data_IF_290771587124
#
_entry.id   IF_290771587124
#
_cell.length_a   1.000
_cell.length_b   1.000
_cell.length_c   1.000
_cell.angle_alpha   90.00
_cell.angle_beta   90.00
_cell.angle_gamma   90.00
#
_symmetry.space_group_name_H-M   'P 1'
#
loop_
_entity.id
_entity.type
_entity.pdbx_description
1 polymer ?
#
# COMPACT_ATOMS: atom_id res chain seq x y z
N UNK A 1 8.16 -30.04 -1.54
CA UNK A 1 7.38 -29.93 -0.20
C UNK A 1 7.19 -28.64 -0.22
N UNK A 2 6.36 -28.39 -0.57
CA UNK A 2 5.45 -26.76 -0.05
C UNK A 2 5.50 -26.54 1.06
N UNK A 3 6.11 -25.41 1.48
CA UNK A 3 6.32 -24.87 2.67
C UNK A 3 5.08 -23.86 2.97
N UNK A 4 4.32 -24.73 3.59
CA UNK A 4 3.37 -23.48 3.90
C UNK A 4 3.62 -22.42 4.65
N UNK A 5 3.20 -21.16 3.93
CA UNK A 5 3.49 -20.04 4.55
C UNK A 5 2.37 -19.80 5.27
N UNK A 6 2.77 -19.48 6.94
CA UNK A 6 2.15 -19.15 7.40
C UNK A 6 1.18 -17.84 7.39
N UNK A 7 -0.43 -18.38 7.31
CA UNK A 7 -0.74 -17.46 6.97
C UNK A 7 -1.03 -16.45 8.51
N UNK A 8 -1.04 -15.11 7.99
CA UNK A 8 -1.24 -14.36 9.61
C UNK A 8 -2.32 -13.68 9.15
N UNK A 9 -3.07 -13.41 10.32
CA UNK A 9 -4.71 -12.95 10.68
C UNK A 9 -4.52 -11.62 10.15
N UNK A 10 -5.38 -10.83 9.68
CA UNK A 10 -5.22 -9.76 9.80
C UNK A 10 -5.20 -8.76 11.10
N UNK A 11 -6.11 -9.28 12.11
CA UNK A 11 -5.75 -9.17 13.68
C UNK A 11 -4.20 -8.43 14.09
N UNK A 12 -3.67 -9.54 13.28
CA UNK A 12 -1.50 -9.83 13.68
C UNK A 12 -0.99 -8.53 12.92
N UNK A 13 -1.28 -8.87 11.41
CA UNK A 13 -0.94 -7.70 11.12
C UNK A 13 -1.08 -6.06 11.35
N UNK A 14 -2.49 -5.88 11.67
CA UNK A 14 -2.69 -4.72 12.64
C UNK A 14 -1.84 -4.20 13.30
N UNK A 15 -1.97 -4.84 14.75
CA UNK A 15 -0.47 -4.93 15.55
C UNK A 15 0.43 -4.65 15.44
N UNK A 16 1.31 -5.41 14.23
CA UNK A 16 2.54 -5.26 13.96
C UNK A 16 2.39 -3.75 13.62
N UNK A 17 1.73 -3.43 12.70
CA UNK A 17 1.31 -1.68 11.79
C UNK A 17 1.61 -1.03 13.35
N UNK A 18 0.21 -0.87 14.52
CA UNK A 18 0.53 -0.27 15.53
C UNK A 18 2.04 -0.21 16.33
N UNK A 19 2.61 -1.02 16.58
CA UNK A 19 3.90 -1.54 17.73
C UNK A 19 5.21 -0.97 16.54
N UNK A 20 4.99 -0.15 15.41
CA UNK A 20 5.30 0.58 14.20
C UNK A 20 6.65 -0.56 13.57
N UNK A 21 5.97 -1.91 13.53
CA UNK A 21 6.81 -3.51 13.26
C UNK A 21 6.76 -3.58 11.75
N UNK A 22 7.27 -2.49 10.87
CA UNK A 22 6.73 -2.06 9.29
C UNK A 22 7.81 -3.06 8.81
N UNK A 23 9.18 -3.33 9.00
CA UNK A 23 10.20 -4.40 8.54
C UNK A 23 9.38 -5.57 8.38
N UNK A 24 8.70 -6.71 10.02
CA UNK A 24 7.89 -7.45 9.55
C UNK A 24 6.41 -7.28 8.84
N UNK A 25 5.94 -6.18 8.77
CA UNK A 25 4.58 -6.43 7.55
C UNK A 25 4.90 -6.14 6.37
N UNK A 26 6.19 -5.39 6.04
CA UNK A 26 6.58 -5.35 4.87
C UNK A 26 7.13 -7.20 4.30
N UNK A 27 7.78 -7.77 5.53
CA UNK A 27 7.91 -9.01 5.14
C UNK A 27 6.70 -10.16 4.51
N UNK A 28 5.70 -9.78 5.41
CA UNK A 28 4.51 -10.68 5.22
C UNK A 28 3.76 -10.26 4.15
N UNK A 29 3.98 -8.84 3.70
CA UNK A 29 2.98 -8.26 2.04
C UNK A 29 3.93 -8.92 1.35
N UNK A 30 4.69 -8.95 1.00
CA UNK A 30 5.74 -9.76 -0.03
C UNK A 30 5.40 -10.94 -0.30
N UNK A 31 5.30 -12.01 0.38
CA UNK A 31 4.60 -13.98 0.26
C UNK A 31 3.28 -13.57 -0.42
N UNK A 32 2.25 -12.25 0.08
CA UNK A 32 1.14 -12.14 -0.82
C UNK A 32 0.50 -11.34 -0.10
N UNK A 33 -0.73 -10.60 -0.65
CA UNK A 33 -2.12 -10.82 0.02
C UNK A 33 -3.07 -11.52 -0.33
N UNK A 34 -3.53 -11.60 1.14
CA UNK A 34 -4.61 -12.42 1.01
C UNK A 34 -6.19 -11.88 1.28
N UNK A 35 -7.00 -12.43 0.35
CA UNK A 35 -8.40 -11.94 1.00
C UNK A 35 -8.71 -11.41 1.24
N UNK A 36 -8.74 -11.46 2.72
CA UNK A 36 -8.98 -10.77 4.19
C UNK A 36 -8.71 -9.85 4.09
N UNK A 37 -7.48 -9.76 4.08
CA UNK A 37 -6.06 -8.50 3.98
C UNK A 37 -6.67 -7.47 3.26
N UNK A 38 -7.03 -7.42 1.59
CA UNK A 38 -7.46 -6.98 0.33
C UNK A 38 -8.96 -6.77 0.79
N UNK A 39 -9.77 -7.37 1.42
CA UNK A 39 -11.21 -7.26 1.80
C UNK A 39 -11.14 -6.00 3.41
N UNK A 40 -10.30 -6.21 4.14
CA UNK A 40 -10.38 -4.99 5.02
C UNK A 40 -9.82 -4.13 4.36
N UNK A 41 -8.45 -3.67 3.18
CA UNK A 41 -8.02 -2.84 3.08
C UNK A 41 -8.88 -1.68 1.99
N UNK A 42 -9.71 -2.62 1.35
CA UNK A 42 -10.98 -2.15 0.71
C UNK A 42 -11.87 -1.45 1.29
N UNK A 43 -12.76 -1.92 2.52
CA UNK A 43 -13.79 -1.92 2.82
C UNK A 43 -13.07 -0.50 4.25
N UNK A 44 -12.69 -0.65 5.19
CA UNK A 44 -12.40 -0.09 6.21
C UNK A 44 -10.60 0.52 6.22
N UNK A 45 -9.38 -0.07 6.01
CA UNK A 45 -8.36 0.52 6.16
C UNK A 45 -8.31 1.80 5.35
N UNK A 46 -8.71 1.82 4.53
CA UNK A 46 -8.44 3.05 3.69
C UNK A 46 -9.45 4.50 4.22
N UNK A 47 -10.05 4.36 4.67
CA UNK A 47 -11.34 5.22 5.22
C UNK A 47 -10.75 5.38 6.83
N UNK A 48 -9.76 4.91 7.86
CA UNK A 48 -9.60 5.14 8.85
C UNK A 48 -9.09 5.76 9.70
N UNK A 49 -10.04 6.32 10.60
CA UNK A 49 -9.28 7.78 10.87
C UNK A 49 -8.02 7.62 11.58
N UNK A 50 -7.57 6.37 11.77
CA UNK A 50 -6.10 6.02 11.90
C UNK A 50 -4.93 6.29 10.84
N UNK A 51 -4.04 7.02 11.41
CA UNK A 51 -2.84 6.97 10.27
C UNK A 51 -2.21 5.63 9.91
N UNK A 52 -2.24 4.98 10.80
CA UNK A 52 -1.38 3.69 10.66
C UNK A 52 -1.74 2.73 9.99
N UNK A 53 -3.38 2.50 10.32
CA UNK A 53 -4.15 1.67 9.05
C UNK A 53 -4.72 2.16 8.04
N UNK A 54 -4.58 3.55 7.63
CA UNK A 54 -4.84 3.80 6.05
C UNK A 54 -3.36 3.67 6.13
N UNK A 55 -1.93 3.65 6.20
CA UNK A 55 -0.55 3.28 5.39
C UNK A 55 -0.31 1.62 5.34
N UNK A 56 -1.20 0.91 6.14
CA UNK A 56 -1.46 -0.46 6.20
C UNK A 56 -2.24 -0.85 4.91
N UNK A 57 -2.99 -0.53 5.06
CA UNK A 57 -4.34 -0.43 3.77
C UNK A 57 -3.77 0.36 2.28
N UNK A 58 -2.94 1.23 2.68
CA UNK A 58 -2.53 1.60 1.01
C UNK A 58 -1.25 0.60 1.07
N UNK A 59 -0.01 0.34 1.74
CA UNK A 59 0.57 -0.58 1.46
C UNK A 59 0.24 -2.27 1.12
N UNK A 60 -0.98 -2.33 1.58
CA UNK A 60 -1.72 -3.99 1.10
C UNK A 60 -2.17 -3.76 -0.45
N UNK A 61 -3.02 -2.17 -0.48
CA UNK A 61 -3.63 -2.54 -1.77
C UNK A 61 -1.95 -1.97 -3.06
N UNK A 62 -0.38 -1.99 -2.63
CA UNK A 62 0.40 -1.67 -3.80
C UNK A 62 0.71 -2.92 -3.51
N UNK A 63 0.66 -3.79 -3.04
CA UNK A 63 1.03 -5.38 -3.18
C UNK A 63 -0.30 -6.36 -3.95
N UNK A 64 -1.37 -6.12 -3.70
CA UNK A 64 -2.06 -6.76 -4.75
C UNK A 64 -2.33 -7.08 -6.16
N UNK A 65 -2.41 -7.82 -6.44
CA UNK A 65 -1.84 -8.34 -7.88
C UNK A 65 -2.57 -7.28 -8.78
N UNK A 66 -3.87 -7.18 -8.74
CA UNK A 66 -4.82 -6.34 -10.11
C UNK A 66 -6.03 -5.63 -8.85
N UNK A 67 -6.51 -4.31 -9.02
CA UNK A 67 -7.89 -3.36 -8.65
C UNK A 67 -8.47 -3.57 -9.72
N UNK A 68 -9.45 -4.80 -10.06
CA UNK A 68 -10.35 -4.69 -10.89
C UNK A 68 -11.79 -4.18 -10.30
N UNK A 69 -12.69 -3.90 -10.86
CA UNK A 69 -14.18 -4.30 -10.76
C UNK A 69 -14.64 -3.55 -9.79
N UNK A 70 -14.71 -4.24 -8.69
CA UNK A 70 -15.32 -4.08 -7.29
C UNK A 70 -14.23 -3.06 -6.23
N UNK A 71 -13.05 -3.27 -6.92
CA UNK A 71 -12.10 -1.29 -6.33
C UNK A 71 -12.40 -0.45 -6.70
N UNK A 72 -13.45 -0.41 -7.51
CA UNK A 72 -13.65 1.16 -8.27
C UNK A 72 -13.55 2.07 -6.79
N UNK A 73 -14.25 1.65 -5.90
CA UNK A 73 -14.39 3.12 -4.61
C UNK A 73 -12.70 2.87 -3.87
N UNK A 74 -11.96 2.19 -3.81
CA UNK A 74 -10.77 2.53 -3.31
C UNK A 74 -9.67 2.74 -4.34
N UNK A 75 -10.12 2.53 -5.67
CA UNK A 75 -8.65 3.18 -6.27
C UNK A 75 -9.15 4.93 -6.51
N UNK A 76 -10.65 5.34 -6.15
CA UNK A 76 -11.10 6.43 -6.15
C UNK A 76 -10.44 7.38 -4.85
N UNK A 77 -10.38 6.31 -3.89
CA UNK A 77 -9.95 6.81 -2.64
C UNK A 77 -8.23 6.56 -2.61
N UNK A 78 -7.39 5.97 -3.14
CA UNK A 78 -6.04 6.10 -3.04
C UNK A 78 -5.83 7.05 -4.35
N UNK A 79 -6.50 7.57 -5.06
CA UNK A 79 -6.69 8.87 -5.61
C UNK A 79 -6.21 9.99 -4.90
N UNK A 80 -7.32 10.02 -4.09
CA UNK A 80 -7.78 11.57 -3.19
C UNK A 80 -7.11 11.37 -1.94
N UNK A 81 -5.94 10.07 -1.58
CA UNK A 81 -5.34 10.02 -0.56
C UNK A 81 -3.45 10.55 -0.99
N UNK A 82 -3.57 10.48 -2.78
CA UNK A 82 -2.16 11.95 -2.81
C UNK A 82 -2.58 12.52 -3.03
N UNK A 83 -2.99 13.33 -2.66
CA UNK A 83 -3.46 15.11 -2.45
C UNK A 83 -3.74 15.24 -0.92
N UNK A 84 -4.47 14.33 0.04
CA UNK A 84 -5.03 14.81 1.14
C UNK A 84 -4.28 14.06 2.52
N UNK A 85 -3.70 13.17 2.28
CA UNK A 85 -3.59 11.91 3.26
C UNK A 85 -1.59 13.12 3.92
N UNK A 86 -2.39 13.06 5.12
CA UNK A 86 -0.78 13.91 5.80
C UNK A 86 -0.24 12.87 6.31
N UNK A 87 0.05 11.26 6.39
CA UNK A 87 1.07 10.53 6.49
C UNK A 87 1.34 10.18 5.07
N UNK A 88 2.73 10.54 5.39
CA UNK A 88 3.97 10.25 3.90
C UNK A 88 3.97 8.97 3.39
N UNK A 89 4.15 8.26 4.27
CA UNK A 89 4.20 6.54 4.22
C UNK A 89 2.59 5.86 3.22
N UNK A 90 1.77 6.51 3.93
CA UNK A 90 0.23 6.08 3.70
C UNK A 90 0.25 7.31 2.36
N UNK A 91 0.32 8.15 1.63
CA UNK A 91 0.43 8.82 0.74
C UNK A 91 1.42 8.03 -0.45
N UNK A 92 2.52 7.86 0.03
CA UNK A 92 3.40 6.84 -0.82
C UNK A 92 3.09 5.88 -1.84
N UNK A 93 2.41 5.21 -0.85
CA UNK A 93 2.22 3.72 -0.68
C UNK A 93 0.88 3.56 -1.72
N UNK A 94 -0.12 4.95 -1.20
CA UNK A 94 -0.93 5.25 -2.15
C UNK A 94 -0.92 6.02 -3.99
N UNK A 95 0.02 6.18 -3.88
CA UNK A 95 0.94 7.02 -5.11
C UNK A 95 1.15 5.42 -6.34
N UNK A 96 2.09 4.96 -5.60
CA UNK A 96 2.72 3.20 -5.65
C UNK A 96 1.27 2.38 -6.44
N UNK A 97 0.26 2.46 -5.58
CA UNK A 97 -0.57 1.83 -5.81
C UNK A 97 -1.68 2.41 -7.40
N UNK A 98 -1.57 3.66 -7.22
CA UNK A 98 -2.49 3.99 -8.72
C UNK A 98 -1.33 3.94 -9.85
N UNK A 99 -0.29 4.44 -9.48
CA UNK A 99 0.94 4.23 -10.70
C UNK A 99 0.74 2.62 -11.21
N UNK A 100 0.69 1.75 -10.52
CA UNK A 100 0.72 0.15 -11.02
C UNK A 100 -0.62 0.30 -11.60
N UNK A 101 -1.79 0.65 -11.39
CA UNK A 101 -3.36 0.55 -11.85
C UNK A 101 -3.17 1.63 -13.42
N UNK A 102 -2.23 1.86 -13.90
CA UNK A 102 -2.18 2.48 -15.09
C UNK A 102 -2.86 4.39 -14.90
N UNK A 103 -2.66 4.73 -13.35
CA UNK A 103 -3.49 6.08 -13.14
C UNK A 103 -1.97 6.68 -12.55
N UNK A 104 -0.76 7.03 -13.51
CA UNK A 104 0.35 7.92 -13.15
C UNK A 104 0.19 8.67 -13.18
N UNK A 105 -0.27 9.90 -12.64
CA UNK A 105 -0.34 11.47 -12.84
C UNK A 105 0.57 11.96 -12.40
N UNK A 106 1.09 13.48 -12.62
CA UNK A 106 2.35 14.37 -12.34
C UNK A 106 2.32 14.26 -11.01
N UNK A 107 1.10 14.22 -10.33
CA UNK A 107 1.47 14.70 -9.06
C UNK A 107 1.74 13.05 -8.31
N UNK A 108 1.18 12.23 -8.54
CA UNK A 108 1.61 10.66 -8.50
C UNK A 108 2.98 10.18 -8.33
N UNK A 109 4.08 10.75 -10.01
CA UNK A 109 5.29 10.61 -10.12
C UNK A 109 6.01 11.57 -9.16
N UNK A 110 5.74 13.03 -8.97
CA UNK A 110 5.95 13.62 -7.91
C UNK A 110 5.99 12.83 -6.87
N UNK A 111 5.25 12.09 -5.85
CA UNK A 111 5.36 11.84 -4.91
C UNK A 111 6.20 10.71 -4.33
N UNK A 112 6.51 9.58 -5.82
CA UNK A 112 7.27 8.43 -5.64
C UNK A 112 8.41 9.16 -6.02
N UNK A 113 8.76 10.33 -6.77
CA UNK A 113 10.34 10.72 -7.51
C UNK A 113 10.53 11.47 -5.62
N UNK A 114 10.08 11.60 -4.92
CA UNK A 114 10.55 12.30 -3.61
C UNK A 114 10.50 10.83 -2.92
N UNK A 115 10.06 9.81 -3.16
CA UNK A 115 10.49 8.30 -2.39
C UNK A 115 11.78 8.01 -2.66
N UNK A 116 12.74 8.53 -3.78
CA UNK A 116 13.62 8.03 -4.04
C UNK A 116 14.75 8.52 -3.15
N UNK A 117 14.71 10.07 -2.06
CA UNK A 117 15.37 10.76 -1.15
C UNK A 117 14.98 9.72 0.08
N UNK A 118 14.05 9.08 0.32
CA UNK A 118 13.75 8.78 1.44
C UNK A 118 14.28 7.12 1.29
N UNK A 119 14.97 6.83 2.60
CA UNK A 119 15.54 5.67 2.84
C UNK A 119 14.75 4.60 3.08
N UNK A 120 13.52 4.83 3.30
CA UNK A 120 12.27 3.25 3.81
C UNK A 120 12.00 3.90 2.59
N UNK A 121 11.78 3.93 1.61
CA UNK A 121 11.05 3.66 0.56
C UNK A 121 11.64 3.92 -0.88
N UNK A 122 12.67 4.31 -0.78
CA UNK A 122 13.76 4.41 -1.95
C UNK A 122 13.74 3.33 -2.98
N UNK A 123 13.72 1.78 -2.45
CA UNK A 123 13.76 0.79 -3.29
C UNK A 123 12.28 0.29 -3.92
N UNK A 124 11.63 0.92 -3.46
CA UNK A 124 10.11 0.76 -3.37
C UNK A 124 9.68 1.84 -4.53
N UNK A 125 10.44 3.00 -4.49
CA UNK A 125 10.46 4.32 -5.52
C UNK A 125 11.00 3.62 -6.62
N UNK A 126 12.17 3.30 -6.81
CA UNK A 126 12.92 3.05 -7.79
C UNK A 126 12.28 1.48 -8.50
N UNK A 127 11.85 1.38 -8.38
CA UNK A 127 10.85 -0.13 -8.47
C UNK A 127 9.44 0.79 -9.54
N UNK A 128 9.21 1.70 -9.21
CA UNK A 128 7.42 2.62 -9.85
C UNK A 128 8.15 3.47 -10.96
N UNK A 129 9.47 3.95 -10.55
CA UNK A 129 9.92 5.03 -11.72
C UNK A 129 10.25 4.56 -12.72
N UNK A 130 10.49 3.21 -13.38
CA UNK A 130 11.01 2.44 -14.07
C UNK A 130 9.54 1.92 -14.87
N UNK A 131 8.44 1.96 -14.24
CA UNK A 131 7.40 1.37 -14.67
C UNK A 131 6.84 2.77 -15.02
N UNK A 132 7.01 3.97 -14.78
CA UNK A 132 6.40 5.63 -15.51
C UNK A 132 7.27 5.88 -16.07
N UNK A 133 8.26 5.50 -16.51
CA UNK A 133 9.23 6.18 -17.80
C UNK A 133 8.33 5.25 -19.06
#
# INVERSE_FOLDING_TARGET
MTVKSLKISMEALLKLAEQEQWKDVNAVLLEGVEDEHFTWATKTGLYSADGDERHLAARIMEQAQDLTGDSTNAIVRLDAMTTTEPNYHAKFYAACACAKNGRGTNAVRQIIEKGLEEPSVCTVAQKYMTQLA
#
